data_IF_117601845047
#
_entry.id   IF_117601845047
#
_cell.length_a   1.000
_cell.length_b   1.000
_cell.length_c   1.000
_cell.angle_alpha   90.00
_cell.angle_beta   90.00
_cell.angle_gamma   90.00
#
_symmetry.space_group_name_H-M   'P 1'
#
loop_
_entity.id
_entity.type
_entity.pdbx_description
1 polymer ?
#
# COMPACT_ATOMS: atom_id res chain seq x y z
N UNK A 1 15.23 6.03 8.08
CA UNK A 1 14.25 5.96 8.85
C UNK A 1 12.91 5.78 8.54
N UNK A 2 13.17 4.36 8.99
CA UNK A 2 11.71 3.28 8.86
C UNK A 2 10.59 4.04 9.36
N UNK A 3 9.97 4.80 9.87
CA UNK A 3 9.37 5.37 10.87
C UNK A 3 8.47 6.31 9.84
N UNK A 4 9.58 7.21 9.49
CA UNK A 4 9.11 8.12 8.28
C UNK A 4 7.99 8.33 8.00
N UNK A 5 8.60 6.79 6.53
CA UNK A 5 7.11 6.67 5.88
C UNK A 5 5.73 6.58 6.62
N UNK A 6 5.61 5.89 7.58
CA UNK A 6 4.48 5.54 8.25
C UNK A 6 4.27 7.07 8.64
N UNK A 7 4.94 7.78 8.82
CA UNK A 7 4.34 8.85 9.57
C UNK A 7 3.83 9.68 9.07
N UNK A 8 4.30 10.14 7.48
CA UNK A 8 3.76 10.54 6.43
C UNK A 8 2.79 10.28 6.44
N UNK A 9 2.58 8.82 5.79
CA UNK A 9 1.05 8.24 5.47
C UNK A 9 0.36 8.58 6.52
N UNK A 10 0.12 8.31 7.90
CA UNK A 10 -0.18 8.38 9.12
C UNK A 10 -0.99 10.72 9.41
N UNK A 11 -0.21 10.99 8.77
CA UNK A 11 -0.13 12.32 9.28
C UNK A 11 -0.91 13.11 7.88
N UNK A 12 0.12 12.72 7.14
CA UNK A 12 -0.40 13.39 5.50
C UNK A 12 -1.89 12.84 4.94
N UNK A 13 -1.54 11.74 4.95
CA UNK A 13 -2.88 11.11 3.80
C UNK A 13 -3.87 10.92 5.01
N UNK A 14 -3.51 10.50 6.13
CA UNK A 14 -4.60 9.35 6.74
C UNK A 14 -5.40 10.39 7.85
N UNK A 15 -4.75 11.82 7.95
CA UNK A 15 -5.00 12.79 8.77
C UNK A 15 -4.73 12.92 10.48
N UNK A 16 -3.81 11.58 10.58
CA UNK A 16 -3.52 11.53 12.59
C UNK A 16 -3.08 12.29 13.16
N UNK A 17 -3.07 12.55 14.38
CA UNK A 17 -2.29 13.47 15.24
C UNK A 17 -1.17 12.27 15.40
N UNK A 18 -0.67 13.14 15.82
CA UNK A 18 0.77 12.13 16.04
C UNK A 18 0.76 11.11 17.66
N UNK A 19 -0.50 11.84 17.94
CA UNK A 19 -0.96 11.03 19.54
C UNK A 19 -1.52 9.72 18.91
N UNK A 20 -2.51 9.88 17.58
CA UNK A 20 -3.35 9.05 17.11
C UNK A 20 -2.39 7.75 16.82
N UNK A 21 -1.26 8.22 15.75
CA UNK A 21 -0.47 7.47 15.09
C UNK A 21 0.27 6.89 16.30
N UNK A 22 0.40 7.04 17.70
CA UNK A 22 1.39 5.99 18.50
C UNK A 22 0.14 5.06 18.88
N UNK A 23 -1.22 5.54 19.27
CA UNK A 23 -1.81 4.62 20.02
C UNK A 23 -3.15 3.64 18.91
N UNK A 24 -2.84 4.15 17.42
CA UNK A 24 -2.95 2.89 16.59
C UNK A 24 -2.46 1.63 16.29
N UNK A 25 -3.03 0.98 16.39
CA UNK A 25 -2.71 -0.54 15.84
C UNK A 25 -2.14 -0.70 14.40
N UNK A 26 -0.60 -1.43 14.33
CA UNK A 26 -0.42 -1.62 12.76
C UNK A 26 -1.89 -2.17 11.79
N UNK A 27 -2.63 -3.06 12.46
CA UNK A 27 -3.48 -3.28 11.55
C UNK A 27 -4.59 -2.47 11.29
N UNK A 28 -5.09 -1.48 12.72
CA UNK A 28 -6.06 -0.55 11.99
C UNK A 28 -5.77 0.17 11.06
N UNK A 29 -4.27 1.14 10.94
CA UNK A 29 -3.17 1.62 10.08
C UNK A 29 -3.30 1.29 8.84
N UNK A 30 -3.24 -0.29 8.49
CA UNK A 30 -2.77 -0.59 6.99
C UNK A 30 -4.38 -0.96 6.37
N UNK A 31 -5.69 -0.78 7.22
CA UNK A 31 -6.63 -1.11 7.07
C UNK A 31 -7.38 0.51 6.17
N UNK A 32 -7.10 1.28 7.26
CA UNK A 32 -6.76 3.08 6.61
C UNK A 32 -6.07 3.09 5.37
N UNK A 33 -5.28 2.88 5.40
CA UNK A 33 -4.49 2.88 4.14
C UNK A 33 -4.82 2.46 3.07
N UNK A 34 -5.28 1.38 2.85
CA UNK A 34 -6.11 0.10 1.79
C UNK A 34 -7.25 1.34 1.48
N UNK A 35 -7.96 1.61 2.44
CA UNK A 35 -9.23 2.09 1.82
C UNK A 35 -9.01 3.53 1.37
N UNK A 36 -7.76 4.22 1.75
CA UNK A 36 -7.23 5.36 0.83
C UNK A 36 -6.94 5.08 -0.50
N UNK A 37 -6.23 3.97 -0.45
CA UNK A 37 -5.90 3.44 -1.92
C UNK A 37 -6.84 2.92 -2.69
N UNK A 38 -7.71 2.09 -2.08
CA UNK A 38 -9.20 1.93 -3.15
C UNK A 38 -9.76 3.49 -3.48
N UNK A 39 -10.22 4.34 -3.04
CA UNK A 39 -10.63 5.55 -3.15
C UNK A 39 -9.93 6.56 -3.92
N UNK A 40 -8.77 6.77 -4.14
CA UNK A 40 -7.83 7.54 -4.66
C UNK A 40 -7.06 6.86 -5.88
N UNK A 41 -6.60 5.79 -5.46
CA UNK A 41 -5.67 4.82 -6.55
C UNK A 41 -6.18 3.49 -6.72
N UNK A 42 -7.96 3.10 -7.25
CA UNK A 42 -7.71 1.74 -7.48
C UNK A 42 -7.35 0.71 -7.82
N UNK A 43 -6.64 1.24 -9.26
CA UNK A 43 -5.83 0.40 -9.94
C UNK A 43 -3.88 -0.14 -9.40
N UNK A 44 -3.97 0.83 -8.56
CA UNK A 44 -2.81 0.25 -7.30
C UNK A 44 -2.85 -1.03 -6.30
N UNK A 45 -4.37 -1.75 -6.06
CA UNK A 45 -4.96 -2.77 -5.42
C UNK A 45 -4.86 -4.20 -6.60
N UNK A 46 -5.10 -3.78 -7.75
CA UNK A 46 -4.74 -4.92 -8.67
C UNK A 46 -3.80 -5.61 -8.49
N UNK A 47 -4.14 -6.85 -7.99
CA UNK A 47 -3.21 -7.88 -8.04
C UNK A 47 -2.76 -8.35 -9.35
N UNK A 48 -1.10 -8.20 -10.05
CA UNK A 48 -1.31 -8.04 -11.25
C UNK A 48 -1.14 -10.31 -11.49
N UNK A 49 -1.83 -10.53 -11.82
CA UNK A 49 -2.23 -11.93 -12.16
C UNK A 49 -0.86 -12.16 -12.73
N UNK A 50 -0.19 -13.31 -11.63
CA UNK A 50 1.46 -13.24 -12.56
C UNK A 50 1.22 -14.12 -13.81
N UNK A 51 2.01 -13.05 -14.62
CA UNK A 51 2.11 -13.32 -15.81
C UNK A 51 2.67 -15.10 -16.23
N UNK A 52 1.77 -15.80 -16.69
CA UNK A 52 2.28 -17.24 -16.53
C UNK A 52 2.98 -17.09 -17.95
N UNK A 53 3.98 -16.88 -18.11
CA UNK A 53 5.10 -16.98 -19.33
C UNK A 53 5.34 -18.48 -19.48
N UNK A 54 4.73 -18.53 -20.65
CA UNK A 54 5.06 -20.06 -20.99
C UNK A 54 6.26 -20.25 -22.06
N UNK A 55 7.29 -21.63 -21.58
CA UNK A 55 8.85 -21.67 -22.07
C UNK A 55 8.69 -20.96 -23.51
N UNK A 56 7.46 -21.46 -24.73
CA UNK A 56 7.18 -20.82 -26.16
C UNK A 56 7.30 -19.54 -26.17
N UNK A 57 6.82 -18.86 -25.22
CA UNK A 57 6.73 -17.18 -25.61
C UNK A 57 7.86 -16.46 -25.03
N UNK A 58 9.15 -17.36 -24.81
CA UNK A 58 10.29 -16.51 -24.79
C UNK A 58 11.49 -17.02 -25.82
N UNK A 59 11.78 -15.28 -26.25
CA UNK A 59 12.56 -15.76 -27.64
C UNK A 59 13.78 -16.05 -27.51
N UNK A 60 14.01 -17.24 -27.16
CA UNK A 60 15.51 -17.76 -27.02
C UNK A 60 16.04 -18.22 -28.16
N UNK A 61 17.02 -17.36 -28.97
CA UNK A 61 17.16 -17.93 -30.38
C UNK A 61 18.65 -18.14 -30.12
#
# INVERSE_FOLDING_TARGET
MDWDFYFYVGNTLLGLSMVDFWKITPNHFLKQYIMHLKYNHPDALVEEKPQRVYLDQTPFY
#
